data_IF_918362423971
#
_entry.id   IF_918362423971
#
_cell.length_a   1.000
_cell.length_b   1.000
_cell.length_c   1.000
_cell.angle_alpha   90.00
_cell.angle_beta   90.00
_cell.angle_gamma   90.00
#
_symmetry.space_group_name_H-M   'P 1'
#
loop_
_entity.id
_entity.type
_entity.pdbx_description
1 polymer ?
#
# COMPACT_ATOMS: atom_id res chain seq x y z
N UNK A 1 17.56 -1.97 -15.97
CA UNK A 1 16.04 -2.02 -14.55
C UNK A 1 14.61 -2.27 -15.52
N UNK A 2 13.97 -3.21 -14.09
CA UNK A 2 12.77 -3.57 -14.86
C UNK A 2 11.87 -2.16 -14.45
N UNK A 3 10.78 -1.56 -14.98
CA UNK A 3 10.32 -0.60 -15.22
C UNK A 3 8.65 -0.41 -14.30
N UNK A 4 8.59 -0.17 -13.18
CA UNK A 4 7.77 -0.22 -12.41
C UNK A 4 6.39 0.62 -12.93
N UNK A 5 6.60 1.24 -14.36
CA UNK A 5 5.33 1.74 -15.04
C UNK A 5 3.98 1.50 -15.20
N UNK A 6 3.68 -0.35 -14.92
CA UNK A 6 2.69 -0.84 -14.94
C UNK A 6 1.90 -0.07 -13.63
N UNK A 7 2.25 0.41 -12.48
CA UNK A 7 1.47 0.72 -11.84
C UNK A 7 1.82 2.20 -11.30
N UNK A 8 2.51 2.88 -12.78
CA UNK A 8 2.45 4.23 -12.69
C UNK A 8 0.82 4.70 -12.98
N UNK A 9 0.15 5.84 -12.58
CA UNK A 9 -1.05 6.28 -13.24
C UNK A 9 -2.01 6.26 -12.13
N UNK A 10 -3.08 6.76 -12.18
CA UNK A 10 -4.78 7.12 -11.62
C UNK A 10 -4.90 5.83 -11.39
N UNK A 11 -5.34 5.37 -9.96
CA UNK A 11 -6.27 3.94 -10.06
C UNK A 11 -7.16 3.96 -9.22
N UNK A 12 -8.39 3.23 -9.31
CA UNK A 12 -9.51 3.22 -8.65
C UNK A 12 -9.46 1.81 -7.68
N UNK A 13 -9.78 1.69 -6.53
CA UNK A 13 -10.17 0.38 -5.63
C UNK A 13 -11.59 0.24 -6.57
N UNK A 14 -11.96 -0.88 -6.86
CA UNK A 14 -12.96 -1.59 -7.37
C UNK A 14 -13.34 -2.80 -6.30
N UNK A 15 -13.05 -3.75 -5.86
CA UNK A 15 -12.91 -4.85 -5.13
C UNK A 15 -11.77 -4.89 -3.68
N UNK A 16 -12.23 -5.33 -2.78
CA UNK A 16 -11.28 -6.12 -2.10
C UNK A 16 -11.93 -7.48 -1.68
N UNK A 17 -10.43 -8.71 -0.93
CA UNK A 17 -10.82 -9.94 -0.51
C UNK A 17 -9.98 -10.08 0.39
N UNK A 18 -10.66 -11.04 1.34
CA UNK A 18 -9.79 -11.42 2.67
C UNK A 18 -9.40 -11.25 4.11
N UNK A 19 -8.49 -11.03 4.62
CA UNK A 19 -8.99 -10.70 6.25
C UNK A 19 -8.31 -9.47 6.78
N UNK A 20 -9.12 -8.69 5.98
CA UNK A 20 -8.95 -7.18 6.08
C UNK A 20 -9.35 -6.58 7.60
N UNK A 21 -10.24 -7.05 8.24
CA UNK A 21 -10.87 -6.11 9.50
C UNK A 21 -10.10 -6.76 10.61
N UNK A 22 -9.57 -8.53 10.55
CA UNK A 22 -8.90 -8.97 11.18
C UNK A 22 -7.27 -8.73 11.38
N UNK A 23 -6.58 -8.01 10.33
CA UNK A 23 -5.73 -7.89 9.55
C UNK A 23 -5.70 -6.06 10.68
N UNK A 24 -6.33 -5.54 10.16
CA UNK A 24 -6.58 -4.08 10.76
C UNK A 24 -6.76 -4.15 12.32
N UNK A 25 -7.39 -5.01 13.38
CA UNK A 25 -7.81 -5.47 14.95
C UNK A 25 -6.59 -6.12 15.32
N UNK A 26 -5.63 -6.96 14.55
CA UNK A 26 -4.03 -7.29 14.77
C UNK A 26 -3.75 -5.94 15.48
N UNK A 27 -3.17 -5.28 14.14
CA UNK A 27 -2.62 -4.16 14.10
C UNK A 27 -3.25 -2.61 15.45
N UNK A 28 -4.13 -3.86 16.03
CA UNK A 28 -4.65 -2.86 17.13
C UNK A 28 -5.80 -1.15 17.07
N UNK A 29 -5.95 -1.08 15.26
CA UNK A 29 -6.70 -0.09 14.44
C UNK A 29 -7.96 0.04 15.57
N UNK A 30 -8.49 1.17 16.10
CA UNK A 30 -9.53 1.58 16.67
C UNK A 30 -10.69 0.95 15.30
N UNK A 31 -11.89 0.59 16.07
CA UNK A 31 -13.09 0.38 15.35
C UNK A 31 -13.55 1.38 14.17
N UNK A 32 -13.73 2.61 14.76
CA UNK A 32 -13.85 3.24 13.70
C UNK A 32 -13.07 4.11 12.67
N UNK A 33 -11.84 3.85 13.32
CA UNK A 33 -11.14 3.96 11.97
C UNK A 33 -10.87 2.99 10.81
N UNK A 34 -10.67 1.43 11.63
CA UNK A 34 -10.59 0.41 10.42
C UNK A 34 -12.05 0.69 9.72
N UNK A 35 -13.44 0.92 10.00
CA UNK A 35 -14.49 1.21 8.88
C UNK A 35 -14.14 2.19 8.12
N UNK A 36 -13.55 3.38 8.64
CA UNK A 36 -12.81 4.23 7.15
C UNK A 36 -12.08 3.53 6.45
N UNK A 37 -10.64 2.76 6.94
CA UNK A 37 -10.16 2.25 5.82
C UNK A 37 -10.94 1.00 4.82
N UNK A 38 -11.85 0.45 5.73
CA UNK A 38 -12.50 -0.60 4.67
C UNK A 38 -13.23 -0.03 3.34
N UNK A 39 -13.92 1.09 3.71
CA UNK A 39 -14.50 2.19 3.13
C UNK A 39 -13.66 3.29 1.87
N UNK A 40 -11.95 3.08 2.15
CA UNK A 40 -11.20 3.64 1.38
C UNK A 40 -10.73 1.79 0.24
N UNK A 41 -11.01 1.12 0.72
CA UNK A 41 -10.46 0.16 0.01
C UNK A 41 -11.23 -0.28 -0.54
N UNK A 42 -12.76 -0.28 -0.26
CA UNK A 42 -13.71 -0.27 -1.43
C UNK A 42 -14.12 1.06 -2.77
N UNK A 43 -13.68 2.15 -2.44
CA UNK A 43 -13.71 3.29 -3.23
C UNK A 43 -12.51 4.33 -3.44
N UNK A 44 -11.67 4.14 -2.76
CA UNK A 44 -10.45 4.99 -2.76
C UNK A 44 -10.28 4.77 -4.01
N UNK A 45 -9.03 6.30 -4.10
CA UNK A 45 -8.11 6.37 -5.25
C UNK A 45 -6.78 6.30 -4.69
N UNK A 46 -6.05 6.33 -5.51
CA UNK A 46 -4.57 5.97 -5.47
C UNK A 46 -4.13 6.62 -7.20
N UNK A 47 -2.75 7.65 -6.96
CA UNK A 47 -2.08 8.32 -7.64
C UNK A 47 -0.66 7.61 -7.09
N UNK A 48 -0.15 6.55 -8.29
CA UNK A 48 1.48 6.58 -8.17
C UNK A 48 2.55 7.38 -8.86
N UNK A 49 3.06 7.72 -8.98
CA UNK A 49 3.88 8.47 -9.51
C UNK A 49 5.53 8.44 -9.71
N UNK A 50 6.47 8.52 -10.48
CA UNK A 50 7.67 8.82 -10.22
C UNK A 50 7.91 10.04 -9.82
N UNK A 51 8.56 11.04 -8.85
CA UNK A 51 9.11 11.98 -8.91
C UNK A 51 10.43 12.32 -8.72
N UNK A 52 11.64 13.13 -8.60
CA UNK A 52 12.64 13.12 -8.57
C UNK A 52 13.60 11.49 -7.99
N UNK A 53 13.40 10.40 -9.19
CA UNK A 53 13.65 9.49 -8.71
C UNK A 53 12.95 8.35 -7.32
N UNK A 54 11.95 9.03 -6.78
CA UNK A 54 11.00 8.64 -5.95
C UNK A 54 9.64 8.11 -6.55
N UNK A 55 9.13 7.01 -6.01
CA UNK A 55 7.79 6.01 -6.37
C UNK A 55 6.92 6.88 -5.17
N UNK A 56 6.15 7.71 -5.45
CA UNK A 56 5.37 8.68 -4.44
C UNK A 56 3.41 8.12 -4.89
N UNK A 57 3.35 8.02 -3.79
CA UNK A 57 2.20 7.41 -3.59
C UNK A 57 0.60 8.35 -2.43
N UNK A 58 0.22 8.58 -3.73
CA UNK A 58 -0.81 10.02 -2.93
C UNK A 58 -2.38 9.18 -3.18
N UNK A 59 -3.15 9.06 -1.68
CA UNK A 59 -4.54 8.68 -1.34
C UNK A 59 -5.16 9.59 -1.76
N UNK A 60 -6.37 9.80 -2.33
CA UNK A 60 -7.12 10.92 -2.76
C UNK A 60 -8.45 10.81 -1.70
N UNK A 61 -8.59 10.99 -0.78
CA UNK A 61 -9.67 11.12 -0.17
C UNK A 61 -11.16 12.04 -0.23
N UNK A 62 -11.97 12.21 0.19
CA UNK A 62 -13.55 12.56 0.13
C UNK A 62 -13.34 13.96 0.75
N UNK A 63 -12.18 14.06 1.92
CA UNK A 63 -12.11 15.53 2.49
C UNK A 63 -10.69 16.10 2.25
N UNK A 64 -9.55 15.19 2.16
CA UNK A 64 -8.29 15.52 2.12
C UNK A 64 -7.54 14.65 1.30
N UNK A 65 -6.49 14.71 0.08
CA UNK A 65 -5.64 14.19 -0.60
C UNK A 65 -4.14 13.71 0.78
N UNK A 66 -3.80 12.45 0.89
CA UNK A 66 -2.79 12.28 1.51
C UNK A 66 -1.70 11.78 0.55
N UNK A 67 -0.40 13.06 0.80
CA UNK A 67 0.59 12.19 -0.40
C UNK A 67 1.32 11.88 0.89
N UNK A 68 1.62 10.33 0.63
CA UNK A 68 3.22 9.86 1.30
C UNK A 68 3.71 10.14 1.30
N UNK A 69 5.23 9.73 2.18
CA UNK A 69 6.54 10.30 1.78
C UNK A 69 6.63 9.49 0.71
N UNK A 70 7.97 9.92 -0.36
CA UNK A 70 8.39 9.47 -1.35
C UNK A 70 9.63 8.05 -1.27
N UNK A 71 9.09 7.21 -1.74
CA UNK A 71 10.08 6.26 -1.46
C UNK A 71 11.64 6.11 -2.72
N UNK A 72 12.53 6.30 -2.68
CA UNK A 72 13.76 6.47 -3.03
C UNK A 72 13.58 4.65 -3.98
N UNK A 73 13.50 4.64 -5.28
CA UNK A 73 13.84 3.49 -6.34
C UNK A 73 15.31 3.00 -6.26
N UNK A 74 15.78 3.29 -5.34
CA UNK A 74 17.31 2.58 -4.91
C UNK A 74 16.93 1.36 -3.87
N UNK A 75 15.67 1.23 -3.16
CA UNK A 75 15.96 0.87 -2.10
C UNK A 75 15.73 1.60 -0.72
N UNK A 76 16.52 2.28 -0.80
CA UNK A 76 16.75 3.33 0.78
C UNK A 76 15.22 3.91 1.56
N UNK A 77 15.74 3.10 2.57
CA UNK A 77 14.63 3.17 3.71
C UNK A 77 14.65 4.85 3.91
N UNK A 78 13.39 5.17 4.18
CA UNK A 78 12.72 6.49 4.64
C UNK A 78 11.77 6.37 5.73
N UNK A 79 11.65 7.26 6.90
CA UNK A 79 11.11 6.82 8.23
C UNK A 79 9.42 6.91 7.26
N UNK A 80 8.28 5.87 8.11
CA UNK A 80 7.00 6.85 7.69
C UNK A 80 6.17 6.78 9.09
N UNK A 81 4.59 6.87 8.82
CA UNK A 81 3.71 6.75 10.16
C UNK A 81 2.73 6.48 9.39
N UNK A 82 2.42 5.23 10.38
CA UNK A 82 1.30 4.44 10.20
C UNK A 82 0.25 4.63 10.57
N UNK A 83 -1.28 4.64 9.80
CA UNK A 83 -2.60 5.35 10.44
C UNK A 83 -2.71 4.91 11.78
N UNK A 84 -2.51 3.83 12.25
CA UNK A 84 -2.55 3.72 13.83
C UNK A 84 -1.41 4.84 14.39
N UNK A 85 -0.96 5.78 14.04
CA UNK A 85 0.05 6.29 14.31
C UNK A 85 1.44 5.74 14.78
N UNK A 86 1.50 4.38 14.44
CA UNK A 86 2.91 3.82 14.62
C UNK A 86 4.23 4.20 13.94
N UNK A 87 5.30 4.15 13.78
CA UNK A 87 6.53 5.06 13.56
C UNK A 87 7.00 3.83 13.02
N UNK A 88 7.34 3.56 11.44
CA UNK A 88 8.49 3.01 11.14
C UNK A 88 9.30 3.40 9.80
N UNK A 89 9.58 2.29 9.35
CA UNK A 89 10.83 2.47 7.92
C UNK A 89 9.54 1.70 6.74
N UNK A 90 10.30 2.60 5.47
CA UNK A 90 9.06 2.40 4.30
C UNK A 90 9.96 2.21 3.19
N UNK A 91 10.30 1.14 2.50
CA UNK A 91 11.59 1.53 1.05
C UNK A 91 10.17 0.50 -0.02
N UNK A 92 10.93 0.73 -1.20
CA UNK A 92 10.69 -0.07 -2.11
C UNK A 92 11.24 -1.57 -2.75
N UNK A 93 11.27 -2.70 -2.83
CA UNK A 93 11.80 -3.43 -3.86
C UNK A 93 11.04 -4.21 -5.23
N UNK A 94 12.12 -4.12 -5.81
CA UNK A 94 11.43 -4.87 -7.35
C UNK A 94 12.34 -6.36 -7.20
N UNK A 95 11.81 -7.53 -7.35
CA UNK A 95 12.04 -8.69 -7.03
C UNK A 95 10.83 -9.02 -8.37
N UNK A 96 11.42 -10.41 -9.15
CA UNK A 96 10.31 -11.09 -10.52
C UNK A 96 9.68 -10.23 -11.24
N UNK A 97 9.59 -9.48 -11.10
CA UNK A 97 8.93 -8.48 -12.16
C UNK A 97 7.40 -7.79 -11.31
N UNK A 98 8.02 -8.18 -10.15
CA UNK A 98 6.98 -7.79 -9.32
C UNK A 98 7.51 -6.29 -8.15
N UNK A 99 6.70 -5.26 -8.16
CA UNK A 99 6.74 -4.47 -7.09
C UNK A 99 6.54 -4.51 -5.52
N UNK A 100 7.29 -4.38 -4.74
CA UNK A 100 6.70 -4.60 -3.45
C UNK A 100 7.26 -2.91 -2.82
N UNK A 101 6.27 -2.57 -1.52
CA UNK A 101 6.12 -1.82 -0.59
C UNK A 101 6.73 -2.60 0.66
N UNK A 102 7.64 -2.58 1.13
CA UNK A 102 7.81 -2.76 2.64
C UNK A 102 7.53 -1.64 3.94
N UNK A 103 6.83 -2.04 4.78
CA UNK A 103 6.66 -0.78 5.69
C UNK A 103 6.76 -1.80 7.12
N UNK A 104 8.54 -1.52 7.61
CA UNK A 104 9.41 -2.48 8.74
C UNK A 104 8.67 -1.15 10.08
N UNK A 105 7.59 -2.23 10.86
CA UNK A 105 7.13 -1.67 12.23
C UNK A 105 8.38 -2.08 13.51
N UNK A 106 8.83 -3.43 12.93
CA UNK A 106 9.61 -4.03 13.63
C UNK A 106 10.65 -4.89 13.06
N UNK A 107 11.50 -5.47 13.19
CA UNK A 107 12.52 -6.59 12.52
C UNK A 107 11.28 -7.90 12.32
N UNK A 108 10.39 -7.86 13.25
CA UNK A 108 9.72 -9.00 12.60
C UNK A 108 8.48 -9.05 12.34
N UNK A 109 7.85 -7.35 12.23
CA UNK A 109 6.62 -6.87 12.15
C UNK A 109 6.62 -6.09 10.90
N UNK A 110 6.68 -6.84 9.66
CA UNK A 110 6.26 -6.00 8.62
C UNK A 110 5.07 -6.48 7.66
N UNK A 111 5.15 -4.72 7.00
CA UNK A 111 3.61 -5.09 6.66
C UNK A 111 4.26 -5.27 5.12
N UNK A 112 3.51 -5.89 3.94
CA UNK A 112 4.16 -5.70 2.44
C UNK A 112 3.15 -5.70 1.35
N UNK A 113 3.45 -4.76 0.80
CA UNK A 113 2.44 -4.41 -0.09
C UNK A 113 2.89 -5.11 -1.29
N UNK A 114 2.56 -6.25 -2.08
CA UNK A 114 3.05 -7.10 -3.01
C UNK A 114 2.01 -6.33 -4.09
N UNK A 115 2.48 -5.69 -5.71
CA UNK A 115 1.77 -5.71 -6.78
C UNK A 115 1.70 -6.67 -7.59
N UNK A 116 0.96 -7.09 -8.14
CA UNK A 116 0.97 -7.45 -9.38
C UNK A 116 -0.55 -7.14 -10.79
N UNK A 117 0.26 -7.42 -11.79
CA UNK A 117 -0.92 -6.60 -13.11
C UNK A 117 -1.89 -8.29 -13.41
N UNK A 118 -2.85 -8.02 -13.80
CA UNK A 118 -3.51 -8.73 -13.60
C UNK A 118 -5.11 -8.04 -15.43
N UNK A 119 -3.89 -8.11 -16.09
CA UNK A 119 -4.75 -7.41 -17.50
C UNK A 119 -4.82 -5.83 -17.41
N UNK A 120 -5.64 -5.18 -17.08
CA UNK A 120 -6.15 -3.86 -17.11
C UNK A 120 -5.80 -3.31 -15.59
N UNK A 121 -5.58 -4.14 -14.57
CA UNK A 121 -6.15 -4.16 -13.34
C UNK A 121 -4.78 -4.38 -12.57
N UNK A 122 -4.58 -3.90 -11.75
CA UNK A 122 -3.57 -4.23 -10.51
C UNK A 122 -3.89 -4.90 -9.29
N UNK A 123 -3.43 -5.51 -8.57
CA UNK A 123 -3.92 -6.22 -7.50
C UNK A 123 -2.61 -6.09 -6.05
N UNK A 124 -3.56 -5.10 -5.63
CA UNK A 124 -2.46 -4.71 -4.63
C UNK A 124 -2.60 -5.78 -3.20
N UNK A 125 -1.90 -7.03 -3.21
CA UNK A 125 -2.09 -8.12 -2.05
C UNK A 125 -1.54 -7.14 -0.74
N UNK A 126 -1.96 -6.75 0.73
CA UNK A 126 -1.51 -6.76 1.61
C UNK A 126 -1.23 -7.45 3.00
N UNK A 127 -0.03 -7.80 3.37
CA UNK A 127 0.16 -9.14 4.21
C UNK A 127 0.89 -8.55 5.43
N UNK A 128 0.92 -9.29 6.25
CA UNK A 128 1.76 -9.15 8.06
C UNK A 128 2.25 -10.16 7.95
N UNK A 129 3.98 -10.00 7.64
CA UNK A 129 4.44 -10.83 8.10
C UNK A 129 4.78 -11.56 9.31
N UNK A 130 4.49 -11.41 10.62
CA UNK A 130 3.91 -12.00 12.09
C UNK A 130 3.22 -12.72 11.92
N UNK A 131 2.05 -12.13 11.48
CA UNK A 131 0.88 -12.99 11.58
C UNK A 131 0.12 -13.83 10.81
N UNK A 132 0.81 -13.73 9.09
CA UNK A 132 0.54 -14.42 8.01
C UNK A 132 -0.68 -13.72 7.21
N UNK A 133 -1.75 -12.36 8.11
CA UNK A 133 -2.71 -12.28 7.52
C UNK A 133 -2.38 -11.27 6.27
N UNK A 134 -3.58 -11.55 5.48
CA UNK A 134 -3.36 -10.56 4.32
C UNK A 134 -4.81 -10.59 4.00
N UNK A 135 -5.36 -9.10 3.02
CA UNK A 135 -6.14 -9.43 2.04
C UNK A 135 -5.48 -8.52 1.13
N UNK A 136 -6.57 -8.21 -0.46
CA UNK A 136 -6.16 -7.98 -1.29
C UNK A 136 -7.21 -6.99 -1.86
N UNK A 137 -6.67 -5.61 -2.66
CA UNK A 137 -7.65 -4.50 -2.99
C UNK A 137 -7.29 -4.66 -4.66
N UNK A 138 -8.36 -4.79 -5.50
CA UNK A 138 -8.52 -4.80 -6.94
C UNK A 138 -8.09 -3.12 -6.73
N UNK A 139 -7.38 -2.78 -7.90
CA UNK A 139 -7.06 -0.99 -8.68
C UNK A 139 -7.21 -1.68 -10.09
N UNK A 140 -8.85 -0.85 -10.56
CA UNK A 140 -8.93 -0.67 -11.31
C UNK A 140 -8.45 0.90 -12.39
N UNK A 141 -7.91 1.01 -13.67
CA UNK A 141 -7.73 2.06 -14.16
C UNK A 141 -8.79 3.12 -14.54
N UNK A 142 -8.20 4.20 -13.93
CA UNK A 142 -9.08 5.56 -14.45
C UNK A 142 -9.52 6.02 -15.46
#
# INVERSE_FOLDING_TARGET
>A
MSDPSYIIGTWRSVAHDGEMDKFFTERGIPFPIRKILTLMADHGEVIFEIKNNELVETEVGTFKNTVKEGRPLDGTKVPFVAPDGVKGMTYYEFSDGMIKIIEVVTEDDQVIHEFKQEGDKVIRKISNSKSGTFFTITLARK
#
